data_IF_124202323070
#
_entry.id   IF_124202323070
#
_cell.length_a   1.000
_cell.length_b   1.000
_cell.length_c   1.000
_cell.angle_alpha   90.00
_cell.angle_beta   90.00
_cell.angle_gamma   90.00
#
_symmetry.space_group_name_H-M   'P 1'
#
loop_
_entity.id
_entity.type
_entity.pdbx_description
1 polymer ?
#
# COMPACT_ATOMS: atom_id res chain seq x y z
N UNK A 1 7.30 -11.96 1.49
CA UNK A 1 7.81 -12.09 2.44
C UNK A 1 7.59 -10.99 3.78
N UNK A 2 7.35 -11.67 5.14
CA UNK A 2 7.59 -11.05 6.46
C UNK A 2 8.37 -9.59 6.10
N UNK A 3 9.88 -10.35 5.65
CA UNK A 3 11.24 -9.30 5.65
C UNK A 3 10.98 -8.54 4.55
N UNK A 4 10.14 -8.19 3.41
CA UNK A 4 10.42 -7.55 2.12
C UNK A 4 9.24 -6.82 1.59
N UNK A 5 7.99 -7.40 2.29
CA UNK A 5 6.64 -6.86 1.12
C UNK A 5 5.06 -6.56 2.18
N UNK A 6 5.24 -5.81 2.75
CA UNK A 6 4.14 -4.81 3.34
C UNK A 6 3.64 -4.00 2.94
N UNK A 7 2.99 -3.22 3.28
CA UNK A 7 1.98 -2.10 2.51
C UNK A 7 2.91 -1.21 1.86
N UNK A 8 3.83 -0.83 1.94
CA UNK A 8 4.91 0.31 1.68
C UNK A 8 5.95 -0.30 0.88
N UNK A 9 5.86 -1.24 0.57
CA UNK A 9 6.70 -2.19 -0.75
C UNK A 9 5.75 -2.39 -1.64
N UNK A 10 4.88 -2.65 -1.19
CA UNK A 10 3.71 -2.98 -2.20
C UNK A 10 3.08 -1.85 -3.66
N UNK A 11 3.20 -0.51 -2.65
CA UNK A 11 2.71 0.49 -2.85
C UNK A 11 4.12 0.96 -3.61
N UNK A 12 5.08 1.15 -3.34
CA UNK A 12 6.49 1.42 -3.96
C UNK A 12 6.42 0.47 -5.25
N UNK A 13 6.33 -0.92 -5.41
CA UNK A 13 6.38 -1.62 -6.84
C UNK A 13 5.32 -1.46 -7.59
N UNK A 14 4.24 -0.95 -6.78
CA UNK A 14 2.98 -0.17 -7.83
C UNK A 14 3.45 0.73 -8.76
N UNK A 15 4.16 2.08 -7.74
CA UNK A 15 4.16 3.40 -8.61
C UNK A 15 5.17 3.26 -9.64
N UNK A 16 6.18 2.03 -9.40
CA UNK A 16 7.03 1.56 -10.84
C UNK A 16 6.77 0.74 -11.38
N UNK A 17 5.18 0.60 -11.77
CA UNK A 17 4.61 -0.10 -12.65
C UNK A 17 5.09 -1.62 -12.39
N UNK A 18 5.55 -2.02 -11.65
CA UNK A 18 5.24 -3.34 -10.95
C UNK A 18 4.28 -3.64 -9.88
N UNK A 19 4.53 -4.60 -9.11
CA UNK A 19 3.28 -5.52 -7.98
C UNK A 19 4.35 -6.18 -7.08
N UNK A 20 3.29 -5.49 -5.53
CA UNK A 20 3.84 -6.44 -4.83
C UNK A 20 2.95 -7.50 -4.32
N UNK A 21 3.36 -8.52 -3.64
CA UNK A 21 2.46 -9.44 -3.11
C UNK A 21 2.71 -9.51 -1.69
N UNK A 22 1.59 -9.22 -0.80
CA UNK A 22 2.02 -9.26 0.58
C UNK A 22 1.80 -10.55 1.16
N UNK A 23 2.70 -10.60 2.07
CA UNK A 23 3.14 -11.79 2.78
C UNK A 23 1.59 -12.31 3.74
N UNK A 24 1.64 -13.37 3.96
CA UNK A 24 0.36 -14.13 5.16
C UNK A 24 1.35 -14.34 6.22
N UNK A 25 2.21 -14.05 7.13
CA UNK A 25 2.51 -14.45 8.06
C UNK A 25 2.16 -13.52 8.85
N UNK A 26 0.55 -12.83 9.28
CA UNK A 26 0.36 -11.92 9.97
C UNK A 26 -1.23 -12.03 10.06
N UNK A 27 -2.03 -11.99 10.43
CA UNK A 27 -3.34 -11.95 11.03
C UNK A 27 -3.91 -11.78 9.57
N UNK A 28 -5.26 -12.38 8.82
CA UNK A 28 -6.11 -12.44 8.12
C UNK A 28 -6.86 -10.74 8.16
N UNK A 29 -6.79 -10.09 9.27
CA UNK A 29 -7.50 -8.69 9.69
C UNK A 29 -6.36 -7.59 9.12
N UNK A 30 -5.35 -8.29 9.64
CA UNK A 30 -4.26 -6.70 9.58
C UNK A 30 -3.36 -7.14 8.17
N UNK A 31 -3.30 -8.15 7.50
CA UNK A 31 -3.58 -8.62 5.86
C UNK A 31 -4.24 -7.62 4.85
N UNK A 32 -5.59 -7.94 5.42
CA UNK A 32 -6.69 -7.16 4.86
C UNK A 32 -6.33 -5.94 5.21
N UNK A 33 -6.07 -5.04 6.22
CA UNK A 33 -5.81 -3.72 6.32
C UNK A 33 -4.70 -3.28 5.68
N UNK A 34 -3.71 -4.07 5.43
CA UNK A 34 -2.61 -4.11 4.33
C UNK A 34 -3.34 -3.60 2.96
N UNK A 35 -3.96 -4.82 2.46
CA UNK A 35 -4.57 -4.88 1.63
C UNK A 35 -5.32 -3.16 0.79
N UNK A 36 -6.05 -2.75 1.92
CA UNK A 36 -6.77 -1.84 2.16
C UNK A 36 -5.83 -0.45 2.25
N UNK A 37 -5.08 -0.24 2.69
CA UNK A 37 -3.79 0.79 2.90
C UNK A 37 -3.23 0.68 1.37
N UNK A 38 -3.04 -0.40 0.78
CA UNK A 38 -2.62 -0.11 -0.48
C UNK A 38 -3.29 -0.08 -1.66
N UNK A 39 -4.42 -0.33 -1.48
CA UNK A 39 -6.17 -0.05 -2.55
C UNK A 39 -6.07 1.19 -1.71
N UNK A 40 -6.10 1.67 -0.96
CA UNK A 40 -6.62 3.01 -0.73
C UNK A 40 -5.67 4.30 -1.23
N UNK A 41 -4.66 4.09 -1.81
CA UNK A 41 -3.42 4.94 -1.76
C UNK A 41 -4.37 5.16 -3.72
N UNK A 42 -4.31 6.87 -4.01
CA UNK A 42 -4.68 7.02 -5.11
C UNK A 42 -2.90 7.70 -6.08
N UNK A 43 -2.38 8.52 -5.07
CA UNK A 43 -0.75 8.19 -5.63
C UNK A 43 -0.02 7.90 -4.81
N UNK A 44 0.91 6.68 -5.49
CA UNK A 44 1.76 5.72 -4.62
C UNK A 44 3.06 6.10 -3.86
N UNK A 45 3.22 7.37 -3.53
CA UNK A 45 4.22 7.41 -2.72
C UNK A 45 4.30 8.58 -1.60
N UNK A 46 3.16 8.22 -0.85
CA UNK A 46 2.70 9.62 0.17
C UNK A 46 3.85 9.13 1.41
N UNK A 47 4.62 9.60 1.95
CA UNK A 47 4.90 9.37 3.30
C UNK A 47 3.90 9.02 4.85
N UNK A 48 4.15 8.10 4.93
CA UNK A 48 3.00 7.74 5.97
C UNK A 48 2.48 8.71 7.26
N UNK A 49 1.45 9.59 6.79
CA UNK A 49 0.93 10.71 7.53
C UNK A 49 0.86 10.23 8.75
N UNK A 50 1.22 11.81 9.58
CA UNK A 50 1.15 11.48 11.07
C UNK A 50 -0.28 12.46 11.09
N UNK A 51 -1.20 11.85 12.11
CA UNK A 51 -2.26 12.63 12.60
C UNK A 51 -2.35 12.89 13.97
N UNK A 52 -2.86 14.22 14.41
CA UNK A 52 -2.79 14.74 15.40
C UNK A 52 -4.67 15.32 15.75
N UNK A 53 -4.83 15.60 16.98
CA UNK A 53 -6.18 16.04 17.42
C UNK A 53 -6.28 17.60 17.97
N UNK A 54 -7.30 18.16 17.66
CA UNK A 54 -6.94 19.74 17.41
C UNK A 54 -6.47 20.03 18.88
N UNK A 55 -5.91 19.26 20.32
CA UNK A 55 -5.73 19.37 21.43
C UNK A 55 -4.49 18.65 21.60
N UNK A 56 -3.70 18.54 20.38
CA UNK A 56 -2.41 17.99 20.40
C UNK A 56 -1.63 19.36 20.30
N UNK A 57 -0.48 18.68 20.49
CA UNK A 57 0.89 19.79 20.73
C UNK A 57 2.18 19.18 19.46
N UNK A 58 3.08 19.68 18.98
CA UNK A 58 4.54 19.39 18.12
C UNK A 58 5.12 19.51 19.52
N UNK A 59 5.28 18.40 20.21
CA UNK A 59 6.70 18.47 20.78
C UNK A 59 8.03 18.42 20.80
N UNK A 60 8.21 18.29 19.31
CA UNK A 60 9.69 17.98 19.08
C UNK A 60 9.75 17.38 17.29
N UNK A 61 10.86 17.57 16.63
CA UNK A 61 10.80 17.53 14.84
C UNK A 61 10.70 16.27 14.53
N UNK A 62 10.84 15.45 15.52
CA UNK A 62 10.79 13.44 15.43
C UNK A 62 9.42 13.21 14.63
N UNK A 63 8.30 14.15 14.61
CA UNK A 63 7.13 14.02 14.43
C UNK A 63 7.47 14.07 12.72
N UNK A 64 8.12 14.79 12.56
CA UNK A 64 7.97 15.57 10.60
C UNK A 64 9.10 13.97 10.39
N UNK A 65 9.79 12.89 10.63
CA UNK A 65 10.29 12.19 10.67
C UNK A 65 11.63 12.46 9.71
N UNK A 66 12.69 14.11 10.23
CA UNK A 66 13.64 14.51 10.02
C UNK A 66 13.31 14.67 7.75
N UNK A 67 12.03 15.13 7.99
CA UNK A 67 11.60 15.34 6.16
C UNK A 67 10.89 14.49 5.07
N UNK A 68 11.23 13.49 5.71
CA UNK A 68 10.56 12.04 5.26
C UNK A 68 9.17 12.44 5.51
N UNK A 69 8.60 13.05 6.53
CA UNK A 69 7.03 13.10 6.91
C UNK A 69 7.02 14.70 6.63
N UNK A 70 6.73 15.67 5.76
CA UNK A 70 6.84 17.06 6.14
C UNK A 70 5.53 17.67 6.42
N UNK A 71 4.70 16.86 6.83
CA UNK A 71 3.10 17.57 6.96
C UNK A 71 2.80 16.60 8.28
N UNK A 72 2.08 16.88 9.33
CA UNK A 72 1.52 16.34 10.30
C UNK A 72 -0.09 16.54 9.73
N UNK A 73 -0.90 16.32 9.58
CA UNK A 73 -2.60 16.26 9.21
C UNK A 73 -3.46 16.28 10.81
N UNK A 74 -4.00 17.58 10.78
CA UNK A 74 -4.99 17.56 11.97
C UNK A 74 -6.59 17.43 11.87
N UNK A 75 -6.79 16.07 12.41
CA UNK A 75 -8.42 15.49 12.11
C UNK A 75 -9.37 15.25 13.26
N UNK A 76 -10.12 15.38 13.28
CA UNK A 76 -11.17 15.87 14.43
C UNK A 76 -10.79 14.37 15.90
N UNK A 77 -10.52 12.77 15.24
CA UNK A 77 -10.51 11.93 16.16
C UNK A 77 -8.62 11.98 16.40
N UNK A 78 -7.70 12.70 15.99
CA UNK A 78 -6.74 12.78 15.92
C UNK A 78 -6.06 11.14 14.85
N UNK A 79 -7.45 10.55 14.34
CA UNK A 79 -6.57 9.29 13.92
C UNK A 79 -6.71 9.44 11.98
N UNK A 80 -6.66 8.35 11.22
CA UNK A 80 -7.14 8.20 9.85
C UNK A 80 -8.24 8.36 9.59
N UNK A 81 -8.92 8.29 8.42
CA UNK A 81 -10.77 7.94 8.65
C UNK A 81 -11.32 8.90 9.29
N UNK A 82 -11.19 10.44 9.41
CA UNK A 82 -11.77 11.43 10.56
C UNK A 82 -12.02 12.31 9.53
N UNK A 83 -12.86 13.27 9.96
CA UNK A 83 -12.97 14.44 9.31
C UNK A 83 -11.54 15.86 9.24
N UNK A 84 -10.80 16.07 8.29
CA UNK A 84 -9.84 16.57 8.14
C UNK A 84 -10.15 18.47 8.92
N UNK A 85 -8.92 18.72 9.44
CA UNK A 85 -9.84 20.62 10.24
C UNK A 85 -8.71 21.33 9.24
N UNK A 86 -7.18 20.88 9.34
CA UNK A 86 -5.92 21.33 8.43
C UNK A 86 -4.85 20.61 8.47
N UNK A 87 -4.01 20.89 8.81
CA UNK A 87 -2.26 20.55 8.36
C UNK A 87 -1.49 21.49 9.25
N UNK A 88 -0.46 20.94 9.79
CA UNK A 88 0.91 21.70 10.11
C UNK A 88 2.36 21.19 9.14
N UNK A 89 2.46 22.22 8.33
CA UNK A 89 3.82 22.26 7.68
C UNK A 89 5.28 22.27 8.12
N UNK A 90 6.00 21.09 8.06
CA UNK A 90 7.37 20.99 8.83
C UNK A 90 8.25 22.44 8.90
N UNK A 91 8.08 23.10 7.91
CA UNK A 91 8.57 24.41 7.71
C UNK A 91 7.74 25.58 8.32
N UNK A 92 6.83 25.72 8.85
CA UNK A 92 5.64 26.29 9.48
C UNK A 92 5.81 26.45 10.82
N UNK A 93 6.29 25.00 11.50
CA UNK A 93 6.18 24.15 12.53
C UNK A 93 7.24 25.29 13.24
N UNK A 94 8.82 24.98 12.12
CA UNK A 94 10.52 25.43 12.45
C UNK A 94 10.06 27.14 13.37
N UNK A 95 9.11 27.85 12.11
CA UNK A 95 8.92 29.73 12.70
C UNK A 95 8.29 29.29 13.72
N UNK A 96 7.57 28.84 13.75
CA UNK A 96 7.09 28.98 15.27
C UNK A 96 7.83 29.77 16.75
N UNK A 97 7.46 30.68 17.27
CA UNK A 97 7.95 31.15 18.83
C UNK A 97 7.56 30.27 19.33
N UNK A 98 6.82 30.41 19.91
CA UNK A 98 5.80 29.11 21.42
C UNK A 98 5.66 28.04 20.68
N UNK A 99 6.27 26.75 21.08
CA UNK A 99 6.09 25.27 20.85
C UNK A 99 5.21 24.80 21.39
N UNK A 100 4.90 25.33 22.59
CA UNK A 100 3.85 25.10 23.72
C UNK A 100 2.05 24.84 23.17
N UNK A 101 2.03 25.61 21.98
CA UNK A 101 0.57 25.81 21.54
C UNK A 101 0.23 24.87 21.18
N UNK A 102 -1.32 24.52 21.26
CA UNK A 102 -1.79 23.94 20.14
C UNK A 102 -1.86 23.70 18.66
N UNK A 103 -1.50 22.96 18.17
CA UNK A 103 -1.42 22.47 16.62
C UNK A 103 -2.75 23.48 15.89
N UNK A 104 -3.91 22.80 16.42
CA UNK A 104 -5.17 23.84 16.11
C UNK A 104 -5.13 25.44 16.08
N UNK A 105 -4.38 25.67 16.64
CA UNK A 105 -4.41 27.32 16.37
C UNK A 105 -3.49 27.81 15.51
N UNK A 106 -2.55 27.50 15.17
CA UNK A 106 -1.29 27.53 14.18
C UNK A 106 -1.15 27.21 12.81
N UNK A 107 -2.07 25.83 12.62
CA UNK A 107 -2.30 25.16 11.60
C UNK A 107 -3.00 25.60 10.10
N UNK A 108 -2.18 25.10 9.15
CA UNK A 108 -3.16 25.68 7.68
C UNK A 108 -4.78 24.70 7.72
N UNK A 109 -5.70 25.91 8.23
CA UNK A 109 -7.39 25.27 7.23
C UNK A 109 -7.36 25.07 6.00
N UNK A 110 -7.79 23.55 6.30
CA UNK A 110 -7.94 22.54 5.27
C UNK A 110 -9.13 23.06 4.13
N UNK A 111 -9.24 24.37 3.82
CA UNK A 111 -10.65 24.67 3.18
C UNK A 111 -10.70 24.58 1.77
N UNK A 112 -8.99 25.02 1.22
CA UNK A 112 -8.54 25.31 0.07
C UNK A 112 -7.63 24.36 -0.45
N UNK A 113 -8.10 22.84 0.42
CA UNK A 113 -6.38 21.83 -0.22
C UNK A 113 -7.63 20.53 -0.16
N UNK A 114 -8.95 20.25 -0.47
CA UNK A 114 -9.77 19.11 0.34
C UNK A 114 -10.38 19.10 -1.59
N UNK A 115 -9.98 17.68 -2.12
CA UNK A 115 -10.52 17.31 -3.61
C UNK A 115 -11.54 15.90 -2.80
N UNK A 116 -12.03 15.40 -4.03
CA UNK A 116 -12.89 14.45 -4.14
C UNK A 116 -11.83 12.80 -3.82
N UNK A 117 -11.75 12.35 -3.23
CA UNK A 117 -11.19 10.85 -3.44
C UNK A 117 -10.75 10.37 -5.27
N UNK A 118 -12.44 10.74 -5.53
CA UNK A 118 -12.36 9.99 -7.41
C UNK A 118 -11.52 10.90 -8.20
N UNK A 119 -10.72 12.56 -7.86
CA UNK A 119 -9.67 12.74 -8.42
C UNK A 119 -8.38 12.08 -8.70
N UNK A 120 -8.30 12.33 -10.17
CA UNK A 120 -6.85 11.69 -11.10
C UNK A 120 -6.06 12.59 -10.68
N UNK A 121 -4.45 12.40 -11.18
CA UNK A 121 -3.43 13.00 -10.68
C UNK A 121 -3.39 14.31 -11.45
N UNK A 122 -4.12 14.48 -12.60
CA UNK A 122 -4.18 15.73 -13.44
C UNK A 122 -4.97 16.92 -12.68
N UNK A 123 -6.55 16.57 -12.20
CA UNK A 123 -7.08 17.11 -11.64
C UNK A 123 -6.60 17.59 -10.28
N UNK A 124 -5.69 16.84 -9.63
CA UNK A 124 -5.01 17.39 -8.09
C UNK A 124 -3.95 17.94 -8.71
N UNK A 125 -3.35 17.93 -10.10
CA UNK A 125 -2.23 19.37 -10.40
C UNK A 125 -3.04 20.47 -10.69
N UNK A 126 -4.05 20.41 -11.46
CA UNK A 126 -5.04 21.93 -12.05
C UNK A 126 -4.96 22.40 -10.45
N UNK A 127 -5.87 21.87 -9.43
CA UNK A 127 -6.29 22.27 -8.22
C UNK A 127 -5.43 23.16 -7.04
N UNK A 128 -4.24 22.07 -7.23
CA UNK A 128 -3.27 22.80 -6.14
C UNK A 128 -2.27 23.99 -7.07
N UNK A 129 -2.31 24.20 -8.70
CA UNK A 129 -2.06 25.30 -9.36
C UNK A 129 -3.04 26.10 -9.31
N UNK A 130 -4.43 26.44 -9.09
CA UNK A 130 -5.45 27.08 -8.95
C UNK A 130 -5.28 27.68 -7.56
N UNK A 131 -5.07 26.87 -6.40
CA UNK A 131 -5.30 27.09 -5.10
C UNK A 131 -3.57 27.82 -4.61
N UNK A 132 -2.84 27.50 -5.27
CA UNK A 132 -1.53 27.85 -5.19
C UNK A 132 -1.19 27.18 -4.03
N UNK A 133 -1.24 26.32 -3.45
CA UNK A 133 -1.02 25.15 -2.65
C UNK A 133 0.02 24.16 -3.24
N UNK A 134 1.07 23.47 -2.31
CA UNK A 134 2.04 22.14 -2.44
C UNK A 134 1.21 21.19 -2.28
N UNK A 135 -0.17 21.30 -1.53
CA UNK A 135 -0.61 20.08 -0.79
C UNK A 135 -1.92 19.59 -1.19
N UNK A 136 -2.50 19.06 -1.34
CA UNK A 136 -4.41 18.19 -1.18
C UNK A 136 -4.45 17.30 -0.70
N UNK A 137 -5.50 17.04 0.14
CA UNK A 137 -6.62 16.13 0.61
C UNK A 137 -7.37 15.73 0.16
N UNK A 138 -7.45 14.42 -0.06
CA UNK A 138 -8.21 13.36 -0.82
C UNK A 138 -9.46 12.90 0.27
N UNK A 139 -10.77 13.52 0.11
CA UNK A 139 -11.91 13.22 1.34
C UNK A 139 -12.51 12.62 0.42
N UNK A 140 -13.24 11.07 1.48
CA UNK A 140 -14.52 10.56 0.74
C UNK A 140 -15.37 10.62 1.99
N UNK A 141 -16.75 10.80 2.02
CA UNK A 141 -17.54 10.80 3.09
C UNK A 141 -17.25 11.69 4.28
N UNK A 142 -16.52 13.11 3.49
CA UNK A 142 -15.98 13.70 5.08
C UNK A 142 -14.84 13.46 5.67
N UNK A 143 -14.67 12.36 5.41
CA UNK A 143 -13.11 11.66 5.87
C UNK A 143 -12.05 11.85 4.99
N UNK A 144 -10.49 12.23 5.80
CA UNK A 144 -9.23 11.93 5.19
C UNK A 144 -9.16 10.69 5.09
N UNK A 145 -8.60 10.71 3.48
CA UNK A 145 -8.37 8.88 2.97
C UNK A 145 -7.44 9.21 2.40
N UNK A 146 -6.64 10.00 1.88
CA UNK A 146 -5.23 10.17 1.45
C UNK A 146 -4.62 11.59 1.37
N UNK A 147 -3.39 11.81 1.66
CA UNK A 147 -2.56 13.14 1.11
C UNK A 147 -1.78 13.49 0.68
N UNK A 148 -1.82 14.34 -0.72
CA UNK A 148 -0.68 14.20 -1.61
C UNK A 148 0.44 15.68 -1.70
N UNK A 149 1.47 15.45 -1.70
CA UNK A 149 2.46 16.87 -1.85
C UNK A 149 2.90 17.38 -3.14
N UNK A 150 2.98 18.24 -3.50
CA UNK A 150 3.42 18.59 -5.10
C UNK A 150 4.73 17.54 -5.19
N UNK A 151 5.64 17.53 -4.58
CA UNK A 151 6.57 16.33 -4.79
C UNK A 151 6.12 15.04 -5.05
N UNK A 152 5.38 14.47 -4.99
CA UNK A 152 4.47 13.30 -4.89
C UNK A 152 4.42 13.30 -6.22
N UNK A 153 3.59 14.31 -6.41
CA UNK A 153 2.79 14.57 -7.92
C UNK A 153 4.09 14.54 -8.93
N UNK A 154 5.27 15.73 -8.65
CA UNK A 154 6.04 15.37 -9.32
C UNK A 154 7.34 14.19 -9.97
N UNK A 155 7.30 13.38 -8.67
CA UNK A 155 8.05 12.10 -8.54
C UNK A 155 7.06 10.98 -9.42
N UNK A 156 5.85 11.22 -9.10
CA UNK A 156 4.83 10.17 -9.90
C UNK A 156 5.01 10.34 -11.44
N UNK A 157 4.80 11.90 -11.40
CA UNK A 157 5.05 11.91 -13.65
C UNK A 157 6.33 11.48 -14.12
N UNK A 158 7.17 11.14 -13.07
CA UNK A 158 8.65 10.40 -13.73
C UNK A 158 8.32 9.21 -13.56
N UNK A 159 7.70 8.08 -13.03
CA UNK A 159 7.70 6.59 -13.23
C UNK A 159 6.91 6.10 -14.91
N UNK A 160 7.46 5.01 -15.02
CA UNK A 160 6.87 4.16 -16.17
C UNK A 160 4.94 4.23 -15.87
N UNK A 161 4.31 4.95 -16.53
CA UNK A 161 2.72 4.31 -17.06
C UNK A 161 2.67 3.03 -17.40
N UNK A 162 3.22 2.42 -16.39
CA UNK A 162 3.12 0.74 -16.83
C UNK A 162 1.25 0.81 -16.52
N UNK A 163 0.36 0.90 -16.99
CA UNK A 163 -1.00 0.10 -16.60
C UNK A 163 -2.43 0.90 -16.61
N UNK A 164 -3.40 0.80 -17.83
CA UNK A 164 -4.31 2.33 -17.63
C UNK A 164 -5.56 0.91 -16.65
N UNK A 165 -5.66 1.85 -15.33
CA UNK A 165 -6.73 1.12 -14.47
C UNK A 165 -6.17 1.41 -13.04
N UNK A 166 -6.90 0.38 -12.20
CA UNK A 166 -6.48 0.68 -10.36
C UNK A 166 -5.13 -0.14 -10.13
N UNK A 167 -4.68 0.32 -9.47
CA UNK A 167 -3.43 -0.10 -8.85
C UNK A 167 -3.58 -2.07 -8.68
N UNK A 168 -3.06 -2.78 -8.75
CA UNK A 168 -2.64 -4.15 -8.91
C UNK A 168 -2.04 -4.75 -7.45
N UNK A 169 -3.12 -5.24 -6.57
CA UNK A 169 -1.82 -5.62 -5.14
C UNK A 169 -2.23 -7.07 -5.22
N UNK A 170 -1.15 -8.11 -4.95
CA UNK A 170 -1.85 -9.43 -4.66
C UNK A 170 -1.01 -10.09 -2.72
N UNK A 171 -2.11 -10.60 -2.96
CA UNK A 171 -1.90 -11.21 -1.24
C UNK A 171 -1.58 -12.72 -1.71
N UNK A 172 -0.31 -13.19 -0.64
CA UNK A 172 0.16 -14.51 -0.17
C UNK A 172 -1.05 -15.07 0.15
N UNK A 173 -1.16 -16.44 0.48
CA UNK A 173 -2.57 -17.67 0.91
C UNK A 173 -1.36 -18.94 1.37
N UNK A 174 -1.49 -19.33 2.24
CA UNK A 174 -0.95 -20.72 2.90
C UNK A 174 -1.72 -21.30 2.26
N UNK A 175 -0.85 -23.02 2.23
CA UNK A 175 -1.47 -24.19 1.89
C UNK A 175 -1.25 -24.94 2.83
N UNK A 176 -1.09 -24.73 4.19
CA UNK A 176 -0.62 -25.43 4.92
C UNK A 176 -0.94 -26.68 5.80
N UNK A 177 -0.78 -27.99 6.19
CA UNK A 177 -1.08 -28.78 6.51
C UNK A 177 -1.26 -29.66 7.38
N UNK A 178 -2.47 -28.90 8.20
CA UNK A 178 -3.93 -29.28 8.66
C UNK A 178 -4.07 -30.17 7.95
N UNK A 179 -3.49 -30.20 6.53
CA UNK A 179 -3.73 -30.69 5.43
C UNK A 179 -2.70 -32.21 4.78
N UNK A 180 -3.18 -33.06 4.24
CA UNK A 180 -2.36 -34.06 3.89
C UNK A 180 -2.56 -34.89 2.39
N UNK A 181 -3.56 -33.84 1.87
CA UNK A 181 -3.77 -33.53 0.36
C UNK A 181 -3.36 -32.62 -0.31
N UNK A 182 -2.44 -31.83 -0.13
CA UNK A 182 -1.59 -30.83 -0.25
C UNK A 182 -2.11 -30.12 -2.64
N UNK A 183 -1.81 -31.07 -3.08
CA UNK A 183 -2.34 -30.87 -4.53
C UNK A 183 -3.46 -30.89 -5.11
N UNK A 184 -4.12 -31.87 -4.11
CA UNK A 184 -5.59 -31.75 -4.36
C UNK A 184 -6.38 -31.06 -3.84
N UNK A 185 -5.90 -30.29 -2.43
CA UNK A 185 -7.04 -29.13 -1.68
C UNK A 185 -6.43 -27.68 -2.48
N UNK A 186 -5.22 -27.55 -3.01
CA UNK A 186 -4.84 -26.63 -3.86
C UNK A 186 -5.46 -26.57 -4.85
N UNK A 187 -6.06 -27.56 -6.15
CA UNK A 187 -6.61 -27.47 -7.06
C UNK A 187 -8.10 -26.95 -6.53
N UNK A 188 -8.31 -27.65 -5.36
CA UNK A 188 -9.97 -27.15 -5.14
C UNK A 188 -9.97 -26.06 -4.47
N UNK A 189 -9.18 -25.67 -3.94
CA UNK A 189 -9.05 -23.94 -3.63
C UNK A 189 -8.73 -23.15 -4.48
N UNK A 190 -8.25 -23.42 -5.95
CA UNK A 190 -8.30 -22.76 -7.24
C UNK A 190 -9.62 -22.66 -7.59
N UNK A 191 -10.54 -23.97 -8.02
CA UNK A 191 -11.46 -23.79 -8.62
C UNK A 191 -12.49 -23.12 -7.38
N UNK A 192 -12.34 -23.43 -5.91
CA UNK A 192 -13.40 -22.55 -5.52
C UNK A 192 -13.27 -21.17 -5.61
N UNK A 193 -12.20 -20.61 -5.30
CA UNK A 193 -11.92 -19.16 -5.73
C UNK A 193 -12.25 -18.48 -6.84
N UNK A 194 -11.84 -19.56 -8.00
CA UNK A 194 -12.42 -18.75 -9.18
C UNK A 194 -13.91 -18.85 -9.35
N UNK A 195 -14.37 -19.90 -9.00
CA UNK A 195 -16.50 -19.87 -8.60
C UNK A 195 -16.97 -19.08 -7.87
N UNK A 196 -16.19 -18.60 -6.56
CA UNK A 196 -16.71 -17.71 -6.00
C UNK A 196 -16.19 -15.97 -6.27
N UNK A 197 -15.13 -16.20 -7.00
CA UNK A 197 -14.90 -14.62 -7.69
C UNK A 197 -14.21 -14.91 -8.69
N UNK A 198 -15.05 -15.17 -10.06
CA UNK A 198 -14.50 -15.06 -11.11
C UNK A 198 -13.50 -13.84 -11.62
N UNK A 199 -13.58 -13.05 -10.86
CA UNK A 199 -12.90 -11.58 -11.36
C UNK A 199 -11.46 -11.36 -11.21
N UNK A 200 -11.56 -12.28 -10.17
CA UNK A 200 -9.96 -12.36 -9.44
C UNK A 200 -8.87 -13.12 -9.83
N UNK A 201 -7.77 -12.29 -10.40
CA UNK A 201 -6.32 -13.11 -11.20
C UNK A 201 -5.90 -14.19 -9.99
N UNK A 202 -5.55 -15.33 -10.05
CA UNK A 202 -4.82 -16.47 -9.15
C UNK A 202 -3.86 -16.57 -10.00
N UNK A 203 -2.47 -16.34 -8.71
CA UNK A 203 -1.40 -17.32 -9.25
C UNK A 203 -0.92 -18.19 -8.58
N UNK A 204 -0.95 -19.61 -9.42
CA UNK A 204 -0.30 -20.78 -8.70
C UNK A 204 0.82 -20.88 -8.10
N UNK A 205 1.60 -22.01 -7.29
CA UNK A 205 2.64 -22.12 -6.97
C UNK A 205 2.87 -22.61 -5.90
N UNK A 206 4.20 -22.62 -5.89
CA UNK A 206 5.53 -22.85 -6.17
C UNK A 206 5.61 -24.18 -7.07
N UNK A 207 5.72 -23.96 -8.21
CA UNK A 207 5.92 -25.62 -9.25
C UNK A 207 7.39 -25.24 -9.55
N UNK A 208 7.96 -26.92 -10.20
CA UNK A 208 9.26 -26.88 -10.51
C UNK A 208 9.40 -28.23 -11.63
N UNK A 209 8.21 -28.92 -11.91
CA UNK A 209 8.13 -29.82 -13.25
C UNK A 209 7.01 -28.81 -14.36
N UNK A 210 6.88 -29.73 -14.86
CA UNK A 210 5.65 -29.68 -16.28
C UNK A 210 4.42 -29.97 -15.89
N UNK A 211 4.53 -31.16 -15.31
CA UNK A 211 3.17 -32.01 -14.85
C UNK A 211 2.76 -30.78 -13.47
N UNK A 212 3.69 -30.63 -12.27
CA UNK A 212 2.57 -29.56 -11.28
C UNK A 212 2.41 -28.78 -12.13
N UNK A 213 3.06 -27.88 -13.07
CA UNK A 213 2.33 -26.48 -13.79
C UNK A 213 1.04 -27.06 -14.88
N UNK A 214 1.12 -27.76 -15.27
CA UNK A 214 -0.32 -28.53 -15.63
C UNK A 214 -1.37 -28.67 -14.98
N UNK A 215 -1.25 -28.89 -14.14
CA UNK A 215 -2.03 -29.47 -12.50
C UNK A 215 -2.90 -27.95 -12.45
N UNK A 216 -1.61 -27.16 -12.26
CA UNK A 216 -2.46 -26.07 -11.94
C UNK A 216 -3.09 -24.89 -12.98
N UNK A 217 -2.21 -24.82 -14.05
CA UNK A 217 -3.25 -24.73 -15.56
C UNK A 217 -4.68 -25.37 -15.75
N UNK A 218 -4.86 -26.74 -15.48
CA UNK A 218 -6.13 -27.08 -15.78
C UNK A 218 -7.01 -27.13 -15.06
N UNK A 219 -6.20 -26.80 -13.32
CA UNK A 219 -6.83 -25.88 -11.88
C UNK A 219 -7.59 -24.51 -11.83
N UNK A 220 -7.48 -23.60 -13.47
CA UNK A 220 -7.98 -22.78 -13.80
C UNK A 220 -7.15 -21.22 -13.11
N UNK A 221 -5.70 -21.40 -12.81
CA UNK A 221 -4.55 -20.02 -12.69
C UNK A 221 -4.36 -19.51 -13.72
N UNK A 222 -4.68 -18.42 -13.43
CA UNK A 222 -3.83 -17.47 -13.98
C UNK A 222 -2.78 -16.83 -14.63
N UNK A 223 -1.93 -17.41 -13.68
CA UNK A 223 -0.42 -17.06 -13.58
C UNK A 223 -0.01 -18.44 -12.84
N UNK A 224 1.49 -18.32 -12.63
CA UNK A 224 2.35 -19.43 -12.15
C UNK A 224 3.33 -18.80 -11.93
N UNK A 225 4.20 -19.36 -10.61
CA UNK A 225 4.86 -19.09 -9.87
C UNK A 225 5.87 -20.00 -9.44
N UNK A 226 7.03 -20.04 -10.66
CA UNK A 226 8.38 -21.50 -10.46
C UNK A 226 8.80 -20.86 -9.65
N UNK A 227 10.27 -22.21 -9.12
CA UNK A 227 11.03 -22.05 -8.13
C UNK A 227 10.86 -22.79 -7.17
N UNK A 228 11.61 -23.68 -7.01
CA UNK A 228 11.97 -24.52 -5.13
C UNK A 228 12.83 -24.54 -5.03
N UNK A 229 13.83 -24.48 -3.91
CA UNK A 229 14.85 -23.91 -3.16
C UNK A 229 15.94 -23.18 -3.69
N UNK A 230 15.84 -22.78 -4.61
CA UNK A 230 16.41 -21.77 -6.00
C UNK A 230 16.57 -20.00 -4.85
N UNK A 231 15.89 -19.79 -3.66
CA UNK A 231 16.03 -18.65 -3.05
C UNK A 231 17.75 -18.26 -2.20
N UNK A 232 17.66 -17.15 -2.19
CA UNK A 232 18.98 -16.92 -1.42
C UNK A 232 19.27 -17.19 0.15
N UNK A 233 17.97 -17.57 0.66
CA UNK A 233 17.82 -18.06 2.13
C UNK A 233 17.09 -19.38 2.37
N UNK A 234 17.58 -20.02 1.38
CA UNK A 234 16.11 -21.25 1.13
C UNK A 234 17.01 -22.63 0.94
N UNK A 235 16.66 -23.45 1.94
CA UNK A 235 17.74 -24.76 2.44
C UNK A 235 16.71 -25.57 1.87
N UNK A 236 15.69 -25.70 1.36
CA UNK A 236 14.99 -27.17 0.83
C UNK A 236 15.60 -27.94 -0.12
N UNK A 237 16.66 -27.28 -0.78
CA UNK A 237 17.36 -28.56 -1.55
C UNK A 237 18.08 -29.36 -0.77
N UNK A 238 18.72 -28.50 0.58
CA UNK A 238 20.13 -29.48 1.37
C UNK A 238 18.73 -30.03 2.36
N UNK A 239 17.89 -30.11 2.70
CA UNK A 239 16.96 -30.12 3.94
C UNK A 239 16.12 -31.26 3.45
N UNK A 240 15.69 -30.87 2.52
CA UNK A 240 13.95 -32.08 1.96
C UNK A 240 14.55 -32.98 0.84
N UNK A 241 16.10 -32.45 -0.07
CA UNK A 241 16.43 -32.98 -1.05
C UNK A 241 15.32 -32.88 -2.65
N UNK A 242 14.76 -31.75 -2.24
CA UNK A 242 13.77 -31.54 -3.11
C UNK A 242 13.61 -30.12 -3.45
N UNK A 243 13.80 -29.70 -4.86
CA UNK A 243 14.18 -28.81 -5.91
C UNK A 243 14.73 -28.72 -7.08
N UNK A 244 14.63 -27.68 -7.62
CA UNK A 244 15.63 -27.39 -9.25
C UNK A 244 16.39 -26.54 -9.56
N UNK A 245 17.28 -26.53 -10.45
CA UNK A 245 18.46 -25.53 -11.02
C UNK A 245 17.45 -24.82 -11.33
N UNK A 246 17.78 -23.20 -11.18
CA UNK A 246 16.55 -22.47 -11.64
C UNK A 246 16.82 -21.78 -13.51
N UNK A 247 18.19 -22.33 -13.63
CA UNK A 247 18.25 -21.93 -14.74
C UNK A 247 18.99 -23.87 -15.64
#
# INVERSE_FOLDING_TARGET
MDTVTESHMAVSMAALGGIGILHSNAASSDQAAMVRSVKGRRVPLLSAPVFMSRGDRIHNDDVFNHGANPYVLVTESGAPNSKLLGYMASRDWVKLADKEVKIYDYMVSCKDMVLPWSSDLGKIEEFMAEKGRDVAAMVRDDEVVDFVGKEDVGRNKGYPKLGVGSWKVGAAIGTRESDKERLEELIEMIKYIKKMYSDLDVVGGNVVTVSQAQNLIQAGVDGLRVGMGSGSICTTQEVCAVGRGQV
#
